data_IF_591214389858
#
_entry.id   IF_591214389858
#
_cell.length_a   1.000
_cell.length_b   1.000
_cell.length_c   1.000
_cell.angle_alpha   90.00
_cell.angle_beta   90.00
_cell.angle_gamma   90.00
#
_symmetry.space_group_name_H-M   'P 1'
#
loop_
_entity.id
_entity.type
_entity.pdbx_description
1 polymer ?
#
# COMPACT_ATOMS: atom_id res chain seq x y z
N UNK A 1 -8.10 -34.85 15.79
CA UNK A 1 -7.05 -35.02 14.34
C UNK A 1 -7.94 -33.41 13.56
N UNK A 2 -8.97 -33.23 13.41
CA UNK A 2 -9.77 -32.33 12.28
C UNK A 2 -9.04 -30.96 12.49
N UNK A 3 -8.94 -30.61 13.67
CA UNK A 3 -8.41 -29.25 13.92
C UNK A 3 -6.78 -29.10 13.50
N UNK A 4 -6.24 -30.11 13.65
CA UNK A 4 -4.37 -30.12 13.86
C UNK A 4 -4.63 -30.28 11.55
N UNK A 5 -5.51 -31.22 10.77
CA UNK A 5 -5.12 -30.83 9.46
C UNK A 5 -5.50 -29.60 8.92
N UNK A 6 -6.27 -28.60 9.38
CA UNK A 6 -7.04 -27.49 9.15
C UNK A 6 -5.96 -26.73 9.57
N UNK A 7 -5.01 -26.27 10.27
CA UNK A 7 -3.94 -25.65 10.33
C UNK A 7 -2.91 -25.85 9.72
N UNK A 8 -2.11 -26.95 9.38
CA UNK A 8 -1.41 -27.60 8.38
C UNK A 8 -1.76 -26.96 7.10
N UNK A 9 -3.16 -27.13 6.36
CA UNK A 9 -3.18 -26.84 5.00
C UNK A 9 -3.24 -25.64 4.70
N UNK A 10 -3.38 -24.40 5.98
CA UNK A 10 -3.67 -22.73 5.83
C UNK A 10 -1.91 -22.64 5.76
N UNK A 11 -0.84 -23.17 6.05
CA UNK A 11 0.59 -22.79 5.77
C UNK A 11 0.61 -22.75 4.60
N UNK A 12 0.22 -24.10 4.44
CA UNK A 12 0.91 -24.78 2.49
C UNK A 12 0.58 -23.55 1.70
N UNK A 13 -0.72 -23.38 2.06
CA UNK A 13 -1.40 -22.21 0.90
C UNK A 13 -0.82 -21.01 0.94
N UNK A 14 -0.57 -20.47 1.97
CA UNK A 14 0.13 -19.18 2.43
C UNK A 14 1.76 -19.51 1.69
N UNK A 15 2.89 -20.59 1.76
CA UNK A 15 3.83 -20.89 1.11
C UNK A 15 3.41 -21.02 -0.12
N UNK A 16 2.60 -21.18 -0.79
CA UNK A 16 2.29 -21.28 -2.38
C UNK A 16 2.05 -19.83 -2.32
N UNK A 17 1.00 -18.71 -1.74
CA UNK A 17 1.08 -17.23 -2.30
C UNK A 17 2.25 -16.56 -2.33
N UNK A 18 3.08 -17.10 -1.56
CA UNK A 18 4.77 -15.89 -1.09
C UNK A 18 5.71 -16.75 -2.51
N UNK A 19 5.27 -17.66 -2.94
CA UNK A 19 6.69 -18.39 -3.47
C UNK A 19 7.68 -19.53 -2.77
N UNK A 20 7.76 -19.08 -1.54
CA UNK A 20 8.56 -19.32 -0.53
C UNK A 20 8.68 -20.66 0.38
N UNK A 21 9.44 -21.30 0.26
CA UNK A 21 8.97 -23.19 1.29
C UNK A 21 9.85 -23.07 2.87
N UNK A 22 9.23 -22.63 3.51
CA UNK A 22 10.24 -22.50 4.93
C UNK A 22 10.80 -23.91 5.81
N UNK A 23 12.27 -23.58 5.66
CA UNK A 23 12.51 -24.58 6.83
C UNK A 23 12.08 -25.28 8.12
N UNK A 24 11.59 -23.48 8.76
CA UNK A 24 11.29 -23.51 10.19
C UNK A 24 9.69 -22.85 10.12
N UNK A 25 8.35 -23.81 9.62
CA UNK A 25 6.88 -23.55 9.49
C UNK A 25 6.63 -22.86 11.01
N UNK A 26 7.63 -22.74 11.81
CA UNK A 26 7.17 -22.03 13.16
C UNK A 26 6.96 -20.50 13.00
N UNK A 27 7.79 -19.89 12.42
CA UNK A 27 8.39 -18.58 11.81
C UNK A 27 7.18 -17.85 10.80
N UNK A 28 6.31 -19.26 9.94
CA UNK A 28 5.58 -18.41 8.89
C UNK A 28 4.18 -18.62 10.21
N UNK A 29 4.07 -19.46 10.88
CA UNK A 29 3.08 -19.53 11.86
C UNK A 29 2.99 -18.30 12.99
N UNK A 30 3.99 -17.91 13.31
CA UNK A 30 4.30 -16.93 14.04
C UNK A 30 4.27 -15.30 13.40
N UNK A 31 4.73 -15.23 12.43
CA UNK A 31 4.53 -13.86 11.04
C UNK A 31 2.70 -13.74 11.30
N UNK A 32 1.58 -14.77 11.44
CA UNK A 32 0.67 -14.67 10.94
C UNK A 32 -0.24 -14.97 12.68
N UNK A 33 0.22 -14.79 13.46
CA UNK A 33 -0.15 -14.78 15.14
C UNK A 33 -0.02 -13.24 15.70
N UNK A 34 -1.18 -13.05 15.53
CA UNK A 34 -1.22 -11.54 16.18
C UNK A 34 -1.98 -11.60 18.23
N UNK A 35 -1.63 -10.60 18.64
CA UNK A 35 -0.53 -10.64 20.32
C UNK A 35 -1.95 -11.11 21.39
N UNK A 36 -3.25 -10.35 20.39
CA UNK A 36 -4.51 -10.59 20.78
C UNK A 36 -4.95 -12.09 20.76
N UNK A 37 -4.42 -12.59 20.03
CA UNK A 37 -4.99 -13.99 19.86
C UNK A 37 -4.96 -15.10 20.85
N UNK A 38 -4.32 -15.32 21.75
CA UNK A 38 -3.57 -16.23 22.82
C UNK A 38 -2.21 -15.73 23.81
N UNK A 39 -2.45 -15.29 25.03
CA UNK A 39 -1.26 -15.29 25.88
C UNK A 39 -0.14 -15.74 26.04
N UNK A 40 0.11 -17.24 25.65
CA UNK A 40 0.94 -18.15 25.71
C UNK A 40 1.46 -18.49 24.02
N UNK A 41 1.15 -18.10 23.10
CA UNK A 41 1.76 -17.56 21.65
C UNK A 41 2.74 -16.68 21.44
N UNK A 42 3.71 -16.98 20.83
CA UNK A 42 4.80 -16.04 20.07
C UNK A 42 3.63 -15.11 19.19
N UNK A 43 3.67 -14.26 19.39
CA UNK A 43 3.26 -13.13 18.27
C UNK A 43 4.35 -12.47 17.35
N UNK A 44 3.71 -12.12 16.43
CA UNK A 44 4.39 -11.47 15.23
C UNK A 44 5.33 -10.45 15.45
N UNK A 45 5.44 -9.96 16.26
CA UNK A 45 5.87 -8.30 16.75
C UNK A 45 7.02 -8.55 16.83
N UNK A 46 7.51 -9.17 16.74
CA UNK A 46 9.09 -9.38 16.67
C UNK A 46 9.51 -9.72 15.05
N UNK A 47 9.04 -10.23 14.76
CA UNK A 47 9.32 -10.39 13.29
C UNK A 47 8.56 -9.57 12.45
N UNK A 48 7.70 -8.49 12.92
CA UNK A 48 7.24 -7.28 12.26
C UNK A 48 8.34 -6.44 12.40
N UNK A 49 9.27 -6.26 13.56
CA UNK A 49 10.20 -5.67 13.88
C UNK A 49 10.95 -5.34 12.61
N UNK A 50 11.78 -6.69 12.57
CA UNK A 50 12.51 -7.33 11.55
C UNK A 50 12.08 -6.42 10.43
N UNK A 51 11.07 -7.22 10.12
CA UNK A 51 10.96 -6.92 8.73
C UNK A 51 10.67 -5.72 8.04
N UNK A 52 10.15 -4.68 8.91
CA UNK A 52 10.11 -3.04 8.70
C UNK A 52 11.06 -2.93 8.14
N UNK A 53 12.67 -3.25 9.26
CA UNK A 53 14.00 -2.62 8.89
C UNK A 53 14.49 -3.02 7.63
N UNK A 54 14.15 -4.54 7.14
CA UNK A 54 14.61 -5.09 6.14
C UNK A 54 13.81 -4.47 4.73
N UNK A 55 12.70 -4.69 5.10
CA UNK A 55 11.61 -4.04 3.97
C UNK A 55 12.25 -2.89 3.65
N UNK A 56 12.53 -1.83 4.51
CA UNK A 56 12.94 -0.67 4.18
C UNK A 56 14.68 -0.45 3.27
N UNK A 57 15.06 -1.74 3.78
CA UNK A 57 16.11 -1.89 3.20
C UNK A 57 16.26 -2.03 1.69
N UNK A 58 15.56 -2.41 1.39
CA UNK A 58 15.16 -3.77 0.04
C UNK A 58 14.57 -2.54 -0.88
N UNK A 59 13.78 -1.41 -0.26
CA UNK A 59 13.02 -0.94 -0.90
C UNK A 59 13.71 0.26 -1.55
N UNK A 60 14.84 0.65 -0.16
CA UNK A 60 16.07 1.69 -0.15
C UNK A 60 17.06 1.22 -1.44
N UNK A 61 17.49 0.01 -1.49
CA UNK A 61 18.28 -0.65 -2.59
C UNK A 61 18.19 -0.30 -3.68
N UNK A 62 16.56 -0.63 -4.19
CA UNK A 62 16.09 -0.44 -5.42
C UNK A 62 15.52 1.17 -5.45
N UNK A 63 15.10 1.90 -4.85
CA UNK A 63 14.91 3.11 -5.41
C UNK A 63 16.41 3.47 -5.68
N UNK A 64 17.24 3.62 -5.23
CA UNK A 64 18.46 4.40 -5.32
C UNK A 64 19.39 3.81 -6.66
N UNK A 65 18.90 2.51 -6.81
CA UNK A 65 19.60 2.13 -7.97
C UNK A 65 18.60 2.27 -9.36
N UNK A 66 17.11 2.20 -9.22
CA UNK A 66 16.36 2.97 -10.28
C UNK A 66 16.07 4.60 -10.28
N UNK A 67 16.48 5.19 -9.29
CA UNK A 67 16.83 6.98 -9.67
C UNK A 67 17.90 7.55 -9.47
N UNK A 68 18.17 7.30 -9.88
CA UNK A 68 20.08 7.59 -9.87
C UNK A 68 20.37 9.56 -10.00
N UNK A 69 19.32 9.61 -10.74
CA UNK A 69 19.01 11.20 -10.64
C UNK A 69 18.14 12.18 -9.87
N UNK A 70 17.41 11.48 -9.54
CA UNK A 70 16.75 11.56 -8.21
C UNK A 70 17.10 12.54 -6.88
N UNK A 71 16.83 14.18 -6.40
CA UNK A 71 17.30 14.68 -5.43
C UNK A 71 17.04 13.88 -4.07
N UNK A 72 18.15 13.73 -3.45
CA UNK A 72 17.97 12.71 -2.23
C UNK A 72 16.61 13.52 -1.15
N UNK A 73 16.53 14.87 -1.73
CA UNK A 73 15.08 15.08 -0.47
C UNK A 73 13.57 14.71 -1.35
N UNK A 74 14.04 14.05 -2.48
CA UNK A 74 12.97 13.66 -2.95
C UNK A 74 12.70 11.77 -3.13
N UNK A 75 13.80 11.65 -2.52
CA UNK A 75 14.30 9.42 -2.15
C UNK A 75 13.04 9.51 -0.97
N UNK A 76 13.47 10.06 0.52
CA UNK A 76 13.10 10.04 2.08
C UNK A 76 11.14 10.38 1.64
N UNK A 77 10.65 11.29 0.69
CA UNK A 77 9.19 11.12 0.25
C UNK A 77 8.85 9.87 -0.36
N UNK A 78 9.51 9.51 -1.63
CA UNK A 78 9.21 8.43 -2.28
C UNK A 78 9.19 6.67 -1.86
N UNK A 79 10.38 6.78 -0.66
CA UNK A 79 10.50 5.51 0.14
C UNK A 79 9.08 5.50 0.86
N UNK A 80 8.94 6.28 1.96
CA UNK A 80 7.67 6.80 2.71
C UNK A 80 6.27 6.12 2.03
N UNK A 81 6.27 6.93 0.53
CA UNK A 81 5.00 6.49 0.03
C UNK A 81 4.86 4.75 -0.34
N UNK A 82 6.13 3.98 -0.46
CA UNK A 82 6.45 2.93 -0.98
C UNK A 82 6.25 1.99 0.30
N UNK A 83 6.48 2.28 1.09
CA UNK A 83 6.57 1.41 3.06
C UNK A 83 5.47 1.94 3.54
N UNK A 84 4.14 2.42 3.04
CA UNK A 84 3.32 2.55 3.75
C UNK A 84 2.49 1.88 4.44
N UNK A 85 1.47 2.66 5.17
CA UNK A 85 0.81 0.89 5.92
C UNK A 85 -0.66 0.54 5.54
N UNK A 86 -1.03 1.81 4.55
CA UNK A 86 -2.06 1.75 3.51
C UNK A 86 -1.94 0.97 2.61
N UNK A 87 -0.99 1.02 1.92
CA UNK A 87 -0.56 -0.04 0.54
C UNK A 87 0.33 -1.43 1.45
N UNK A 88 0.75 -1.68 2.20
CA UNK A 88 0.85 -2.67 2.52
C UNK A 88 -0.17 -3.54 3.26
N UNK A 89 -1.33 -2.85 3.60
CA UNK A 89 -2.14 -3.44 3.83
C UNK A 89 -3.49 -3.83 2.76
N UNK A 90 -3.43 -3.13 1.82
CA UNK A 90 -3.78 -3.55 0.24
C UNK A 90 -3.57 -4.81 0.01
N UNK A 91 -1.74 -4.86 -0.24
CA UNK A 91 -0.77 -6.00 -0.51
C UNK A 91 -1.95 -7.38 0.18
N UNK A 92 -1.75 -7.28 1.58
CA UNK A 92 -2.34 -8.22 2.07
C UNK A 92 -3.69 -8.58 1.81
N UNK A 93 -4.41 -7.83 1.63
CA UNK A 93 -5.96 -7.98 0.97
C UNK A 93 -5.87 -8.34 -0.10
N UNK A 94 -5.09 -8.39 -1.17
CA UNK A 94 -4.80 -9.20 -2.17
C UNK A 94 -3.96 -10.37 -2.59
N UNK A 95 -3.42 -10.61 -1.38
CA UNK A 95 -2.75 -11.72 -1.59
C UNK A 95 -3.48 -12.81 -0.51
N UNK A 96 -4.77 -11.84 -0.07
CA UNK A 96 -5.86 -12.96 1.06
C UNK A 96 -5.49 -13.47 2.10
N UNK A 97 -4.49 -12.64 3.06
CA UNK A 97 -3.65 -12.91 3.90
C UNK A 97 -4.32 -12.67 5.89
N UNK A 98 -5.49 -11.28 5.02
CA UNK A 98 -6.18 -11.62 6.16
C UNK A 98 -7.14 -12.47 6.50
N UNK A 99 -7.46 -13.31 5.86
CA UNK A 99 -8.18 -14.94 5.93
C UNK A 99 -7.16 -15.84 6.96
N UNK A 100 -6.07 -15.82 6.93
CA UNK A 100 -4.81 -16.22 7.47
C UNK A 100 -4.57 -15.71 9.26
N UNK A 101 -4.75 -14.68 9.42
CA UNK A 101 -4.56 -14.18 10.50
C UNK A 101 -5.17 -14.17 11.51
N UNK A 102 -4.72 -14.87 12.40
CA UNK A 102 -5.04 -15.49 14.29
C UNK A 102 -5.16 -14.15 14.69
N UNK A 103 -6.50 -13.67 14.75
CA UNK A 103 -7.01 -12.66 15.71
C UNK A 103 -7.83 -13.04 16.93
N UNK A 104 -7.94 -12.68 18.06
CA UNK A 104 -8.60 -12.71 19.10
C UNK A 104 -9.80 -11.72 19.23
N UNK A 105 -8.95 -10.30 18.53
CA UNK A 105 -9.89 -9.24 19.17
C UNK A 105 -11.22 -9.06 17.52
N UNK A 106 -12.27 -8.97 18.21
CA UNK A 106 -13.57 -8.52 17.02
C UNK A 106 -13.52 -7.35 16.66
N UNK A 107 -13.37 -6.58 17.41
CA UNK A 107 -13.03 -5.27 16.92
C UNK A 107 -11.89 -5.11 15.96
N UNK A 108 -10.88 -5.75 15.37
CA UNK A 108 -10.18 -5.76 14.40
C UNK A 108 -10.79 -6.61 13.32
N UNK A 109 -11.64 -7.50 13.26
CA UNK A 109 -11.64 -7.81 12.32
C UNK A 109 -13.18 -6.70 11.97
N UNK A 110 -14.05 -6.09 12.65
CA UNK A 110 -14.20 -5.34 11.76
C UNK A 110 -14.19 -4.01 10.88
N UNK A 111 -12.78 -3.64 11.67
CA UNK A 111 -11.73 -2.71 10.59
C UNK A 111 -11.26 -2.78 9.71
N UNK A 112 -11.11 -4.33 9.48
CA UNK A 112 -10.92 -5.05 8.72
C UNK A 112 -11.22 -5.30 7.03
N UNK A 113 -13.15 -5.74 7.92
CA UNK A 113 -13.76 -5.55 6.71
C UNK A 113 -14.61 -4.32 6.72
N UNK A 114 -14.30 -3.27 7.15
CA UNK A 114 -14.54 -1.81 6.81
C UNK A 114 -13.69 -1.25 5.73
N UNK A 115 -12.25 -1.36 6.24
CA UNK A 115 -11.16 -1.13 5.17
C UNK A 115 -11.49 -1.66 3.88
N UNK A 116 -12.05 -3.18 3.51
CA UNK A 116 -12.03 -4.12 2.43
C UNK A 116 -13.18 -3.38 1.67
N UNK A 117 -14.72 -2.54 2.32
CA UNK A 117 -15.70 -2.04 1.88
C UNK A 117 -15.13 -0.65 1.02
N UNK A 118 -13.95 -0.24 1.56
CA UNK A 118 -13.77 1.12 1.05
C UNK A 118 -12.45 1.43 -0.15
N UNK A 119 -12.52 0.05 -0.33
CA UNK A 119 -11.23 -0.39 -1.58
C UNK A 119 -11.97 0.17 -3.04
N UNK A 120 -13.13 0.04 -3.03
CA UNK A 120 -13.90 -0.09 -4.32
C UNK A 120 -14.19 1.18 -4.43
N UNK A 121 -14.18 2.23 -3.69
CA UNK A 121 -14.11 3.91 -3.51
C UNK A 121 -12.99 4.20 -3.65
N UNK A 122 -12.02 3.60 -3.29
CA UNK A 122 -10.37 4.43 -3.79
C UNK A 122 -9.37 2.80 -4.33
N UNK A 123 -9.90 3.30 -5.78
CA UNK A 123 -9.06 1.79 -6.08
C UNK A 123 -7.39 1.89 -6.32
N UNK A 124 -6.79 2.87 -5.91
CA UNK A 124 -5.35 3.44 -5.64
C UNK A 124 -4.94 3.50 -4.46
N UNK A 125 -4.54 4.18 -4.00
CA UNK A 125 -4.19 4.91 -2.78
C UNK A 125 -4.92 6.31 -2.33
N UNK A 126 -5.57 5.73 -0.62
CA UNK A 126 -6.38 7.01 -0.57
C UNK A 126 -5.80 8.61 -0.02
N UNK A 127 -4.49 8.36 0.37
CA UNK A 127 -3.67 9.33 0.93
C UNK A 127 -4.55 9.77 1.95
N UNK A 128 -5.08 8.82 3.38
CA UNK A 128 -4.66 9.17 4.55
C UNK A 128 -6.38 9.30 4.52
N UNK A 129 -7.52 8.97 3.58
CA UNK A 129 -8.76 9.26 3.78
C UNK A 129 -9.33 7.91 4.43
N UNK A 130 -8.71 6.85 4.32
CA UNK A 130 -9.57 5.61 5.17
C UNK A 130 -8.69 5.13 6.41
N UNK A 131 -9.31 4.40 7.37
CA UNK A 131 -7.87 3.85 7.93
C UNK A 131 -8.07 2.51 7.38
N UNK A 132 -6.62 2.09 7.39
CA UNK A 132 -6.12 1.15 7.44
C UNK A 132 -5.79 0.56 8.21
N UNK A 133 -6.43 -0.49 8.64
CA UNK A 133 -5.72 -1.72 9.99
C UNK A 133 -4.01 -1.98 10.11
N UNK A 134 -3.70 -1.34 10.95
CA UNK A 134 -2.52 -2.09 10.89
C UNK A 134 -1.56 -3.23 10.85
N UNK A 135 -2.63 -3.91 11.41
CA UNK A 135 -2.65 -5.66 11.72
C UNK A 135 -2.35 -6.52 9.97
N UNK A 136 -2.87 -5.62 9.15
CA UNK A 136 -2.53 -5.71 7.74
C UNK A 136 -1.42 -5.59 7.01
N UNK A 137 -0.94 -4.86 7.45
CA UNK A 137 0.55 -4.22 7.17
C UNK A 137 1.53 -4.87 8.00
N UNK A 138 1.37 -4.62 9.82
CA UNK A 138 2.32 -6.02 10.29
C UNK A 138 2.49 -7.40 9.75
N UNK A 139 1.59 -7.93 9.30
CA UNK A 139 1.37 -9.41 8.86
C UNK A 139 2.44 -9.20 7.50
N UNK A 140 2.11 -8.33 6.42
CA UNK A 140 3.11 -8.28 5.67
C UNK A 140 4.77 -7.96 6.12
N UNK A 141 5.00 -7.16 6.84
CA UNK A 141 6.32 -7.03 7.64
C UNK A 141 6.44 -8.13 8.30
N UNK A 142 6.02 -8.77 8.81
CA UNK A 142 6.52 -9.86 9.53
C UNK A 142 6.16 -10.75 8.90
N UNK A 143 5.77 -11.46 7.63
CA UNK A 143 6.63 -12.29 6.56
C UNK A 143 7.21 -12.26 6.08
N UNK A 144 8.08 -10.70 5.71
CA UNK A 144 9.26 -10.28 5.27
C UNK A 144 10.22 -10.89 5.81
N UNK A 145 9.95 -10.32 7.40
CA UNK A 145 10.76 -10.60 8.61
C UNK A 145 11.26 -12.32 8.81
N UNK A 146 9.86 -13.17 9.00
CA UNK A 146 10.17 -14.46 8.53
C UNK A 146 10.92 -15.10 7.47
N UNK A 147 10.79 -14.89 6.50
CA UNK A 147 11.64 -15.31 5.34
C UNK A 147 13.09 -14.56 5.31
N UNK A 148 13.31 -13.82 6.01
CA UNK A 148 14.91 -13.27 6.38
C UNK A 148 15.30 -13.78 7.17
N UNK A 149 14.49 -14.35 8.44
CA UNK A 149 15.23 -15.04 9.57
C UNK A 149 15.15 -16.38 8.91
N UNK A 150 14.44 -16.71 8.22
CA UNK A 150 14.57 -18.67 7.85
C UNK A 150 15.43 -18.84 6.64
N UNK A 151 15.86 -17.72 5.81
CA UNK A 151 16.97 -17.91 4.85
C UNK A 151 18.12 -17.46 5.29
N UNK A 152 18.39 -17.88 6.40
CA UNK A 152 19.64 -17.22 7.48
C UNK A 152 19.99 -16.12 6.90
N UNK A 153 18.76 -14.97 7.05
CA UNK A 153 19.37 -13.36 7.31
C UNK A 153 20.28 -13.28 5.29
N UNK A 154 19.26 -14.05 4.30
CA UNK A 154 19.92 -13.88 2.80
C UNK A 154 19.41 -12.19 2.25
N UNK A 155 19.82 -11.53 1.61
CA UNK A 155 18.94 -10.60 1.36
C UNK A 155 18.41 -10.67 -0.16
N UNK A 156 19.06 -11.65 -1.03
CA UNK A 156 18.69 -11.82 -2.09
C UNK A 156 17.51 -12.67 -2.12
N UNK A 157 17.42 -13.94 -1.43
CA UNK A 157 16.60 -14.14 -1.18
C UNK A 157 14.78 -13.50 -0.82
N UNK A 158 14.98 -12.73 0.16
CA UNK A 158 13.81 -12.30 0.68
C UNK A 158 13.38 -11.16 -0.24
N UNK A 159 14.50 -10.48 -0.91
CA UNK A 159 14.08 -9.41 -1.96
C UNK A 159 13.38 -10.66 -3.34
N UNK A 160 13.64 -11.47 -3.40
CA UNK A 160 12.51 -12.22 -4.51
C UNK A 160 11.41 -12.56 -3.82
N UNK A 161 11.06 -12.70 -2.44
CA UNK A 161 9.95 -13.11 -2.19
C UNK A 161 9.15 -11.88 -2.01
N UNK A 162 10.20 -10.71 -0.80
CA UNK A 162 9.04 -9.78 -0.73
C UNK A 162 8.72 -8.89 -2.49
N UNK A 163 9.50 -8.67 -3.14
CA UNK A 163 8.93 -8.92 -4.42
C UNK A 163 8.08 -9.30 -5.19
N UNK A 164 7.63 -10.82 -4.96
CA UNK A 164 6.79 -11.20 -5.68
C UNK A 164 5.22 -10.90 -4.62
N UNK A 165 5.63 -10.63 -3.40
CA UNK A 165 4.84 -10.09 -2.62
C UNK A 165 4.15 -8.41 -3.02
N UNK A 166 5.13 -7.76 -3.24
CA UNK A 166 4.92 -6.55 -3.21
C UNK A 166 4.46 -6.35 -5.03
N UNK A 167 5.30 -6.92 -5.86
CA UNK A 167 4.50 -6.15 -7.23
C UNK A 167 3.61 -7.36 -7.72
N UNK A 168 2.87 -8.15 -7.18
CA UNK A 168 1.82 -8.62 -7.15
C UNK A 168 0.42 -7.07 -7.72
N UNK A 169 0.46 -6.35 -6.72
CA UNK A 169 -0.23 -4.93 -6.48
C UNK A 169 -0.29 -4.55 -7.88
N UNK A 170 0.32 -4.84 -8.96
CA UNK A 170 0.16 -3.88 -9.98
C UNK A 170 -0.51 -4.48 -11.58
N UNK A 171 -0.57 -5.69 -10.76
CA UNK A 171 -1.24 -6.30 -12.37
C UNK A 171 -2.65 -6.53 -12.58
N UNK A 172 -3.64 -6.66 -11.09
CA UNK A 172 -5.17 -6.37 -11.62
C UNK A 172 -5.49 -4.91 -11.64
N UNK A 173 -4.78 -4.09 -11.44
CA UNK A 173 -4.97 -2.69 -11.53
C UNK A 173 -5.15 -2.13 -13.00
N UNK A 174 -4.64 -2.49 -14.13
CA UNK A 174 -4.06 -2.53 -15.78
C UNK A 174 -5.12 -3.00 -16.70
N UNK A 175 -6.22 -4.18 -15.66
CA UNK A 175 -7.62 -4.09 -17.03
C UNK A 175 -8.58 -3.05 -17.50
N UNK A 176 -8.13 -2.88 -18.71
CA UNK A 176 -8.38 -2.32 -19.15
C UNK A 176 -10.11 -2.64 -19.91
N UNK A 177 -11.21 -2.17 -20.83
CA UNK A 177 -12.30 -2.73 -20.94
C UNK A 177 -12.38 -3.70 -22.04
N UNK A 178 -11.22 -4.12 -22.42
CA UNK A 178 -11.53 -5.05 -23.74
C UNK A 178 -10.79 -6.27 -24.42
N UNK A 179 -10.99 -7.06 -23.07
CA UNK A 179 -10.80 -8.51 -22.91
C UNK A 179 -9.95 -9.26 -24.42
N UNK A 180 -8.62 -8.66 -24.91
CA UNK A 180 -8.15 -9.10 -26.19
C UNK A 180 -6.39 -9.11 -25.29
N UNK A 181 -6.06 -8.60 -24.61
CA UNK A 181 -4.73 -8.81 -24.21
C UNK A 181 -4.01 -9.57 -23.15
N UNK A 182 -5.04 -10.47 -22.60
CA UNK A 182 -4.52 -11.33 -21.52
C UNK A 182 -3.74 -12.54 -22.12
N UNK A 183 -3.82 -12.70 -23.74
CA UNK A 183 -3.45 -14.00 -24.40
C UNK A 183 -1.68 -14.40 -24.26
N UNK A 184 -1.22 -13.23 -24.18
CA UNK A 184 0.34 -12.93 -24.44
C UNK A 184 1.18 -13.77 -23.79
N UNK A 185 0.99 -12.78 -22.28
CA UNK A 185 1.72 -12.86 -20.99
C UNK A 185 1.59 -14.34 -20.28
N UNK A 186 0.87 -15.18 -21.43
CA UNK A 186 0.81 -16.38 -20.28
C UNK A 186 1.51 -17.96 -21.37
N UNK A 187 1.57 -17.08 -22.48
CA UNK A 187 2.37 -18.27 -23.06
C UNK A 187 3.97 -18.34 -23.15
N UNK A 188 4.71 -17.66 -22.55
CA UNK A 188 6.23 -17.37 -22.53
C UNK A 188 6.98 -17.93 -21.24
N UNK A 189 6.29 -18.41 -20.79
CA UNK A 189 6.55 -18.80 -19.17
C UNK A 189 7.03 -20.49 -19.20
N UNK A 190 6.62 -21.07 -20.40
CA UNK A 190 6.42 -22.39 -20.28
C UNK A 190 7.05 -22.88 -21.60
N UNK A 191 7.88 -22.30 -22.57
CA UNK A 191 8.87 -23.29 -23.49
C UNK A 191 9.97 -23.19 -22.76
N UNK A 192 10.70 -24.48 -23.06
CA UNK A 192 11.95 -24.75 -22.95
C UNK A 192 12.41 -24.68 -24.13
N UNK A 193 12.87 -23.51 -25.12
CA UNK A 193 13.50 -23.50 -26.21
C UNK A 193 14.44 -22.34 -26.52
N UNK A 194 15.82 -22.76 -26.48
CA UNK A 194 16.90 -21.45 -26.54
C UNK A 194 16.62 -21.14 -28.51
N UNK A 195 16.34 -20.32 -28.82
CA UNK A 195 17.23 -19.53 -30.05
C UNK A 195 17.56 -18.58 -29.90
N UNK A 196 19.15 -18.91 -30.19
CA UNK A 196 19.97 -17.69 -30.49
C UNK A 196 19.78 -16.45 -31.41
N UNK A 197 20.32 -15.52 -31.23
CA UNK A 197 20.60 -14.52 -32.04
C UNK A 197 19.49 -13.58 -32.77
N UNK A 198 19.25 -12.74 -32.41
CA UNK A 198 18.43 -11.54 -33.70
C UNK A 198 17.40 -10.85 -32.57
N UNK A 199 17.16 -9.45 -32.30
CA UNK A 199 17.77 -8.52 -33.05
C UNK A 199 18.21 -7.90 -31.63
N UNK A 200 18.76 -6.31 -31.61
CA UNK A 200 19.04 -5.70 -30.51
C UNK A 200 18.05 -4.38 -30.56
N UNK A 201 17.03 -4.21 -31.52
CA UNK A 201 16.04 -3.15 -31.42
C UNK A 201 14.93 -4.08 -30.39
N UNK A 202 14.73 -5.25 -30.53
CA UNK A 202 13.59 -5.87 -29.35
C UNK A 202 14.44 -6.09 -27.90
N UNK A 203 15.32 -5.70 -27.77
CA UNK A 203 15.55 -5.43 -26.42
C UNK A 203 15.03 -3.96 -25.62
N UNK A 204 15.04 -3.33 -26.29
CA UNK A 204 14.77 -1.94 -26.05
C UNK A 204 13.62 -2.02 -25.49
N UNK A 205 12.36 -2.59 -26.36
CA UNK A 205 11.45 -2.29 -26.44
C UNK A 205 10.62 -3.65 -24.80
N UNK A 206 11.51 -4.36 -24.67
CA UNK A 206 11.02 -5.47 -23.90
C UNK A 206 11.91 -5.42 -22.47
N UNK A 207 12.88 -4.48 -22.32
CA UNK A 207 13.34 -3.97 -21.46
C UNK A 207 12.24 -2.42 -21.04
N UNK A 208 11.56 -1.82 -22.05
CA UNK A 208 10.90 -1.04 -21.53
C UNK A 208 9.38 -1.82 -21.33
N UNK A 209 8.87 -2.62 -22.02
CA UNK A 209 7.50 -3.43 -21.21
C UNK A 209 7.51 -4.24 -19.91
N UNK A 210 9.18 -4.57 -19.60
CA UNK A 210 9.83 -5.34 -17.79
C UNK A 210 9.85 -3.83 -17.25
N UNK A 211 10.72 -2.95 -17.60
CA UNK A 211 10.42 -1.51 -16.73
C UNK A 211 9.11 -1.13 -16.30
N UNK A 212 7.96 -1.00 -17.39
CA UNK A 212 6.73 -0.31 -16.78
C UNK A 212 6.17 -1.70 -15.77
N UNK A 213 6.64 -3.57 -15.70
CA UNK A 213 6.43 -3.91 -14.90
C UNK A 213 6.83 -4.10 -13.18
N UNK A 214 8.42 -3.19 -13.35
CA UNK A 214 8.97 -3.09 -12.37
C UNK A 214 8.87 -1.53 -11.75
N UNK A 215 8.41 -0.75 -11.89
CA UNK A 215 7.77 0.63 -12.05
C UNK A 215 7.70 0.50 -10.29
N UNK A 216 8.63 1.18 -9.50
CA UNK A 216 7.50 1.41 -8.22
C UNK A 216 5.79 1.63 -8.02
N UNK A 217 5.22 1.13 -7.20
CA UNK A 217 4.01 1.46 -7.05
C UNK A 217 3.01 2.62 -6.95
N UNK A 218 4.49 3.51 -6.56
CA UNK A 218 4.35 5.03 -6.63
C UNK A 218 5.48 5.76 -6.95
N UNK A 219 5.53 5.84 -8.29
CA UNK A 219 6.90 6.99 -9.11
C UNK A 219 6.86 8.38 -8.16
N UNK A 220 7.99 9.35 -8.52
CA UNK A 220 7.87 10.32 -8.32
C UNK A 220 6.56 11.40 -8.46
N UNK A 221 6.31 11.10 -9.93
CA UNK A 221 4.82 11.74 -10.46
C UNK A 221 4.28 11.20 -9.90
N UNK A 222 3.65 10.21 -9.31
CA UNK A 222 2.76 10.02 -8.45
C UNK A 222 2.91 10.06 -7.27
N UNK A 223 3.95 11.38 -6.41
CA UNK A 223 3.51 11.30 -5.36
C UNK A 223 2.65 12.96 -5.23
N UNK A 224 1.18 12.06 -4.59
CA UNK A 224 0.34 13.03 -4.49
C UNK A 224 0.51 13.21 -3.12
N UNK A 225 0.68 15.00 -3.05
CA UNK A 225 0.31 15.53 -1.71
C UNK A 225 -1.20 15.32 -0.76
N UNK A 226 -0.32 15.01 0.54
CA UNK A 226 -1.48 14.92 1.73
C UNK A 226 -2.27 16.52 1.36
N UNK A 227 -4.06 15.59 1.85
CA UNK A 227 -5.32 16.25 1.05
C UNK A 227 -4.60 17.87 1.77
N UNK A 228 -4.08 18.50 3.36
CA UNK A 228 -4.05 19.21 4.00
C UNK A 228 -2.90 20.33 2.97
N UNK A 229 -2.02 19.81 2.82
CA UNK A 229 -1.25 20.44 1.78
C UNK A 229 -1.64 20.72 0.30
N UNK A 230 -2.19 19.71 -0.47
CA UNK A 230 -3.03 20.46 -1.42
C UNK A 230 -4.16 21.92 -1.23
N UNK A 231 -4.71 21.59 0.01
CA UNK A 231 -5.64 22.77 0.48
C UNK A 231 -4.58 24.01 0.47
N UNK A 232 -3.87 23.91 1.16
CA UNK A 232 -2.89 25.22 1.90
C UNK A 232 -2.14 25.54 0.54
N UNK A 233 -1.88 25.30 -0.54
CA UNK A 233 -0.83 25.43 -1.63
C UNK A 233 -1.97 25.71 -2.66
N UNK A 234 -3.52 25.82 -2.58
CA UNK A 234 -4.43 26.37 -3.62
C UNK A 234 -4.64 27.67 -2.87
N UNK A 235 -4.91 27.79 -1.84
CA UNK A 235 -5.76 28.55 -0.86
C UNK A 235 -4.43 29.41 -1.11
N UNK A 236 -3.14 29.47 -0.72
CA UNK A 236 -2.40 30.49 -0.86
C UNK A 236 -2.19 31.22 -2.07
N UNK A 237 -1.96 30.41 -3.40
CA UNK A 237 -2.09 30.61 -4.79
C UNK A 237 -3.02 31.53 -5.01
N UNK A 238 -4.36 31.39 -4.69
CA UNK A 238 -5.39 32.30 -4.72
C UNK A 238 -5.58 33.76 -3.18
N UNK A 239 -4.75 33.68 -2.75
CA UNK A 239 -5.03 34.45 -1.63
C UNK A 239 -5.86 34.61 -0.59
N UNK A 240 -6.15 32.93 -0.02
CA UNK A 240 -7.32 32.35 0.44
C UNK A 240 -7.05 32.39 2.22
N UNK A 241 -7.55 32.77 2.67
CA UNK A 241 -7.41 32.28 4.62
C UNK A 241 -7.97 31.40 4.75
N UNK A 242 -7.00 30.43 5.10
CA UNK A 242 -7.69 28.82 5.86
C UNK A 242 -7.83 29.27 7.27
N UNK A 243 -8.70 28.18 7.97
CA UNK A 243 -8.60 28.42 9.51
C UNK A 243 -9.11 27.03 9.88
N UNK A 244 -8.18 25.64 10.45
CA UNK A 244 -8.32 24.77 10.68
C UNK A 244 -9.25 24.86 12.28
N UNK A 245 -10.21 24.22 12.49
CA UNK A 245 -11.07 24.37 13.37
C UNK A 245 -10.95 22.81 14.05
N UNK A 246 -10.40 22.23 15.19
CA UNK A 246 -10.41 20.93 15.48
C UNK A 246 -11.48 20.85 17.13
N UNK A 247 -12.34 20.03 16.57
CA UNK A 247 -13.79 19.66 17.33
C UNK A 247 -13.64 17.86 17.66
N UNK A 248 -12.47 17.21 17.45
CA UNK A 248 -12.04 15.69 17.83
C UNK A 248 -12.42 15.16 18.46
N UNK A 249 -11.83 16.11 19.89
CA UNK A 249 -12.39 15.30 21.07
C UNK A 249 -13.66 15.49 21.52
N UNK A 250 -14.92 15.90 21.35
CA UNK A 250 -15.90 16.47 21.44
C UNK A 250 -17.11 15.49 20.74
N UNK A 251 -16.57 15.79 19.28
CA UNK A 251 -17.53 15.31 17.91
C UNK A 251 -17.24 14.42 17.36
N UNK A 252 -15.88 14.10 17.15
CA UNK A 252 -14.78 12.96 16.23
C UNK A 252 -14.98 14.01 14.93
N UNK A 253 -14.73 14.97 15.08
CA UNK A 253 -14.99 16.09 13.82
C UNK A 253 -13.90 16.90 13.15
N UNK A 254 -13.32 17.60 12.20
CA UNK A 254 -12.70 18.50 11.64
C UNK A 254 -13.20 19.58 10.88
N UNK A 255 -13.31 20.74 10.73
CA UNK A 255 -13.79 21.86 10.20
C UNK A 255 -12.89 22.77 9.33
N UNK A 256 -13.32 23.18 8.23
CA UNK A 256 -11.99 23.37 6.78
C UNK A 256 -12.86 24.92 6.70
N UNK A 257 -12.64 26.35 7.75
CA UNK A 257 -13.01 27.53 7.00
C UNK A 257 -12.16 28.25 6.10
N UNK A 258 -12.83 28.89 5.27
CA UNK A 258 -11.76 29.60 3.54
C UNK A 258 -12.17 31.37 3.94
N UNK A 259 -11.76 31.75 4.22
CA UNK A 259 -12.01 33.20 4.54
C UNK A 259 -13.49 33.14 5.42
N UNK A 260 -13.21 32.90 6.48
CA UNK A 260 -14.45 32.46 7.62
C UNK A 260 -15.92 31.67 7.06
N UNK A 261 -15.88 31.18 6.14
CA UNK A 261 -16.92 30.57 5.55
C UNK A 261 -16.78 29.27 5.96
N UNK A 262 -17.61 28.47 6.63
CA UNK A 262 -17.27 26.52 6.82
C UNK A 262 -17.15 26.23 4.84
N UNK A 263 -15.87 25.58 5.03
CA UNK A 263 -15.95 25.34 3.44
C UNK A 263 -15.65 23.07 3.73
N UNK A 264 -14.83 23.09 4.41
CA UNK A 264 -15.51 21.49 4.58
C UNK A 264 -15.37 21.18 6.18
N UNK A 265 -15.71 19.75 6.08
CA UNK A 265 -15.86 18.52 7.35
C UNK A 265 -15.35 17.48 7.00
N UNK A 266 -14.57 17.22 7.85
CA UNK A 266 -14.31 15.56 7.52
C UNK A 266 -14.87 14.84 9.59
N UNK A 267 -14.89 13.92 9.48
CA UNK A 267 -15.58 12.94 10.75
C UNK A 267 -14.64 11.82 10.96
N UNK A 268 -13.72 11.13 11.72
CA UNK A 268 -13.60 10.59 12.11
C UNK A 268 -13.18 9.54 13.86
N UNK A 269 -13.71 8.84 14.26
CA UNK A 269 -13.88 8.58 16.01
C UNK A 269 -12.09 7.86 16.01
N UNK A 270 -11.69 7.41 15.70
CA UNK A 270 -10.74 6.49 15.17
C UNK A 270 -9.87 7.08 15.12
N UNK A 271 -9.18 7.84 14.25
CA UNK A 271 -8.26 8.39 13.62
C UNK A 271 -8.20 10.26 13.81
N UNK A 272 -7.70 11.10 14.73
CA UNK A 272 -7.61 12.71 14.17
C UNK A 272 -6.94 13.23 12.72
N UNK A 273 -6.36 12.24 12.30
CA UNK A 273 -5.43 12.98 11.14
C UNK A 273 -6.28 12.62 9.99
N UNK A 274 -7.13 11.60 10.01
CA UNK A 274 -8.39 11.07 9.04
C UNK A 274 -9.02 12.00 8.81
N UNK A 275 -9.80 12.71 10.17
CA UNK A 275 -10.96 13.71 10.35
C UNK A 275 -10.45 14.80 9.62
N UNK A 276 -9.00 15.41 9.70
CA UNK A 276 -8.50 16.38 9.31
C UNK A 276 -8.11 16.32 8.04
N UNK A 277 -7.60 15.08 7.26
CA UNK A 277 -7.29 14.67 6.24
C UNK A 277 -8.46 15.10 5.26
N UNK A 278 -9.63 14.23 5.89
CA UNK A 278 -11.34 14.27 5.10
C UNK A 278 -11.74 15.69 4.31
N UNK A 279 -11.76 16.80 5.57
CA UNK A 279 -12.36 18.18 6.03
C UNK A 279 -11.30 18.80 5.10
N UNK A 280 -10.09 18.53 4.92
CA UNK A 280 -9.20 18.98 3.60
C UNK A 280 -9.65 18.81 2.35
N UNK A 281 -9.66 17.74 2.99
CA UNK A 281 -10.26 17.19 0.88
C UNK A 281 -11.47 17.80 0.08
N UNK A 282 -12.52 17.60 1.26
CA UNK A 282 -13.95 18.52 1.27
C UNK A 282 -13.89 19.70 0.81
N UNK A 283 -13.05 20.57 1.88
CA UNK A 283 -12.84 21.88 1.54
C UNK A 283 -12.00 22.49 0.10
N UNK A 284 -10.50 21.37 -0.46
CA UNK A 284 -10.13 21.59 -1.76
C UNK A 284 -10.91 21.53 -2.80
N UNK A 285 -11.72 20.32 -2.66
CA UNK A 285 -13.15 19.99 -3.76
C UNK A 285 -14.21 20.86 -3.92
N UNK A 286 -14.35 21.83 -2.75
CA UNK A 286 -15.03 22.76 -2.78
C UNK A 286 -14.74 23.95 -3.61
N UNK A 287 -13.41 24.07 -3.20
CA UNK A 287 -12.06 25.43 -3.41
C UNK A 287 -12.24 25.26 -5.19
N UNK A 288 -11.72 24.26 -5.59
CA UNK A 288 -11.50 23.72 -7.20
C UNK A 288 -12.92 24.11 -7.41
N UNK A 289 -13.61 23.53 -7.42
CA UNK A 289 -15.33 23.81 -7.73
C UNK A 289 -15.23 25.36 -8.08
N UNK A 290 -15.15 26.17 -6.65
CA UNK A 290 -15.59 27.90 -7.08
C UNK A 290 -14.69 28.11 -8.30
N UNK A 291 -13.24 27.89 -7.97
CA UNK A 291 -12.46 28.87 -9.25
C UNK A 291 -13.03 28.17 -10.59
N UNK A 292 -12.94 26.77 -10.66
CA UNK A 292 -13.27 26.57 -12.07
C UNK A 292 -14.96 27.16 -12.27
N UNK A 293 -15.40 27.18 -11.81
CA UNK A 293 -17.00 27.74 -12.10
C UNK A 293 -16.44 29.43 -12.27
N UNK A 294 -15.92 29.92 -11.72
CA UNK A 294 -15.96 31.64 -12.12
C UNK A 294 -15.02 31.92 -13.33
N UNK A 295 -13.80 30.92 -13.49
CA UNK A 295 -13.75 30.88 -15.21
C UNK A 295 -14.85 31.33 -16.36
N UNK A 296 -16.00 30.55 -16.43
CA UNK A 296 -16.55 30.48 -17.05
C UNK A 296 -17.68 31.97 -17.61
N UNK A 297 -17.45 32.41 -16.29
CA UNK A 297 -18.62 34.11 -16.33
C UNK A 297 -17.43 35.18 -16.25
N UNK A 298 -15.72 35.25 -16.50
CA UNK A 298 -15.63 36.43 -16.84
C UNK A 298 -15.24 36.28 -18.27
N UNK A 299 -15.87 35.37 -19.17
CA UNK A 299 -15.52 35.30 -20.75
C UNK A 299 -16.96 35.52 -21.58
N UNK A 300 -17.95 36.58 -21.24
CA UNK A 300 -19.15 37.20 -21.68
C UNK A 300 -18.87 38.41 -21.65
#
# INVERSE_FOLDING_TARGET
>A
MRAQTKSVQNLEEIEKIIGYSFNDRSLLRQAFTHPSYQRDCVSYERLEYVGDSVLNLLITKEQFSMYSELPPGLLTPLRAANVDTEKLARVAIQHNFHRYIRLGNPVLIKQIQAFIDALPKHPLHSHGLINAPKVLADVVESTVGAVFVDSNYSIDTTWETAEAIVKQTNTQMRIWPNGLSCFIVHLVARSSVAILYNTLEHCIGFMQVASDLLKPIITPEMLQKNPVKKLFEICQKHKLKVKLVDLWSQEGTYKVFINNKLRGKGMCREKKEIALNRAANDAYKEVVRRISGNNFNEGC
#
